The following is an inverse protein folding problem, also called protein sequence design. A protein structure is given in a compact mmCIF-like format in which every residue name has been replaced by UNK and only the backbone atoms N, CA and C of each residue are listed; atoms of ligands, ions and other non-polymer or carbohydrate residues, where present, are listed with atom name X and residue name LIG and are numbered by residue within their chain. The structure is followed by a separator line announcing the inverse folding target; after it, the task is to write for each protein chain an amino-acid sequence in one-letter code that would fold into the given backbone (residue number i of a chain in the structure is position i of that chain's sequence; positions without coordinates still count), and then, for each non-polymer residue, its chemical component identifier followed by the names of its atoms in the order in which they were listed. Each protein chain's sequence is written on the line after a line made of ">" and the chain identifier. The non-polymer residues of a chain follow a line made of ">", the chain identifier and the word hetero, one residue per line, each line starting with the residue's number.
data_IF_616190925644
#
_entry.id   IF_616190925644
#
_cell.length_a   1.000
_cell.length_b   1.000
_cell.length_c   1.000
_cell.angle_alpha   90.00
_cell.angle_beta   90.00
_cell.angle_gamma   90.00
#
_symmetry.space_group_name_H-M   'P 1'
#
loop_
_entity.id
_entity.type
_entity.pdbx_description
1 polymer ?
#
# COMPACT_ATOMS: atom_id res chain seq x y z
N UNK A 1 -9.82 -53.02 -1.64
CA UNK A 1 -9.08 -51.82 -1.18
C UNK A 1 -10.18 -50.48 -1.50
N UNK A 2 -10.46 -50.21 -0.76
CA UNK A 2 -11.32 -48.53 -0.57
C UNK A 2 -9.98 -47.87 -0.27
N UNK A 3 -10.31 -46.94 -2.01
CA UNK A 3 -9.36 -45.84 -2.11
C UNK A 3 -10.10 -44.84 -1.24
N UNK A 4 -9.65 -44.18 -0.46
CA UNK A 4 -9.79 -42.79 0.35
C UNK A 4 -9.53 -41.80 -0.65
N UNK A 5 -10.46 -40.53 -0.62
CA UNK A 5 -10.34 -39.68 -1.75
C UNK A 5 -8.83 -38.61 -1.16
N UNK A 6 -8.33 -38.64 -2.43
CA UNK A 6 -7.45 -37.87 -2.54
C UNK A 6 -7.28 -36.75 -1.65
N UNK A 7 -8.14 -35.93 -2.04
CA UNK A 7 -8.43 -34.67 -1.43
C UNK A 7 -8.34 -34.68 0.22
N UNK A 8 -8.90 -35.90 1.01
CA UNK A 8 -8.34 -35.59 2.32
C UNK A 8 -6.90 -35.54 2.69
N UNK A 9 -6.10 -36.21 1.94
CA UNK A 9 -5.04 -35.88 2.13
C UNK A 9 -3.73 -34.77 1.94
N UNK A 10 -4.61 -34.24 0.97
CA UNK A 10 -4.54 -33.04 0.24
C UNK A 10 -4.63 -31.92 1.21
N UNK A 11 -5.71 -32.28 2.42
CA UNK A 11 -5.85 -31.15 3.83
C UNK A 11 -5.15 -31.35 4.34
N UNK A 12 -4.72 -32.30 4.94
CA UNK A 12 -3.94 -32.60 5.55
C UNK A 12 -2.56 -32.58 5.71
N UNK A 13 -2.07 -32.41 4.09
CA UNK A 13 -0.95 -32.01 4.33
C UNK A 13 -0.84 -30.38 4.37
N UNK A 14 -1.90 -29.88 4.04
CA UNK A 14 -2.10 -28.17 4.25
C UNK A 14 -2.09 -27.96 5.04
N UNK A 15 -2.70 -28.67 6.22
CA UNK A 15 -3.00 -28.35 7.58
C UNK A 15 -1.80 -28.56 8.36
N UNK A 16 -1.05 -29.38 7.98
CA UNK A 16 0.56 -30.05 9.05
C UNK A 16 1.28 -28.82 8.33
N UNK A 17 1.35 -28.22 7.09
CA UNK A 17 2.66 -27.68 6.68
C UNK A 17 2.07 -26.08 7.46
N UNK A 18 0.48 -25.30 7.39
CA UNK A 18 0.35 -24.48 8.09
C UNK A 18 1.02 -24.58 9.58
N UNK A 19 0.71 -25.08 10.21
CA UNK A 19 0.70 -25.43 11.99
C UNK A 19 2.62 -25.75 11.99
N UNK A 20 2.93 -25.78 11.03
CA UNK A 20 4.52 -26.14 10.89
C UNK A 20 5.11 -24.45 10.88
N UNK A 21 4.78 -23.95 9.89
CA UNK A 21 4.79 -22.20 9.62
C UNK A 21 4.59 -21.44 10.98
N UNK A 22 3.48 -21.63 11.52
CA UNK A 22 3.02 -21.17 12.30
C UNK A 22 3.97 -20.96 13.53
N UNK A 23 4.14 -22.19 13.83
CA UNK A 23 5.74 -22.60 14.74
C UNK A 23 6.57 -21.74 14.67
N UNK A 24 6.87 -22.30 13.27
CA UNK A 24 8.01 -21.35 12.73
C UNK A 24 8.38 -20.11 13.34
N UNK A 25 6.85 -19.02 13.38
CA UNK A 25 6.61 -17.50 13.28
C UNK A 25 6.41 -17.00 14.73
N UNK A 26 6.34 -18.14 15.53
CA UNK A 26 6.17 -18.43 17.05
C UNK A 26 7.43 -18.20 17.15
N UNK A 27 8.59 -19.07 16.94
CA UNK A 27 9.71 -19.59 17.51
C UNK A 27 10.74 -17.68 17.14
N UNK A 28 10.39 -17.74 15.50
CA UNK A 28 10.69 -16.10 15.40
C UNK A 28 10.96 -14.83 16.24
N UNK A 29 9.28 -14.77 16.63
CA UNK A 29 8.53 -13.90 17.29
C UNK A 29 9.67 -13.37 19.09
N UNK A 30 9.90 -14.92 18.98
CA UNK A 30 10.67 -14.96 20.59
C UNK A 30 11.93 -14.81 20.13
N UNK A 31 12.89 -14.55 19.09
CA UNK A 31 14.32 -14.51 18.98
C UNK A 31 13.78 -12.85 18.54
N UNK A 32 13.13 -11.97 18.36
CA UNK A 32 12.88 -10.32 18.06
C UNK A 32 13.04 -10.03 19.69
N UNK A 33 14.44 -8.93 19.90
CA UNK A 33 14.78 -8.34 20.86
C UNK A 33 13.79 -7.90 21.98
N UNK A 34 13.68 -8.91 22.88
CA UNK A 34 12.31 -8.17 24.33
C UNK A 34 12.14 -6.88 24.43
N UNK A 35 13.05 -5.71 24.22
CA UNK A 35 12.27 -4.59 24.60
C UNK A 35 11.69 -4.33 23.33
N UNK A 36 11.97 -4.56 22.30
CA UNK A 36 10.64 -4.39 21.07
C UNK A 36 9.15 -4.36 21.56
N UNK A 37 9.04 -5.57 22.01
CA UNK A 37 7.91 -6.16 22.78
C UNK A 37 7.75 -5.11 24.26
N UNK A 38 8.30 -5.18 24.83
CA UNK A 38 8.21 -4.27 26.11
C UNK A 38 7.66 -3.15 26.15
N UNK A 39 8.06 -2.29 25.02
CA UNK A 39 7.95 -0.79 24.85
C UNK A 39 7.19 0.08 23.86
N UNK A 40 6.22 -1.36 23.12
CA UNK A 40 5.48 -1.28 21.93
C UNK A 40 3.97 -0.99 22.78
N UNK A 41 3.35 -0.63 23.57
CA UNK A 41 2.40 0.09 24.25
C UNK A 41 2.63 1.37 24.55
N UNK A 42 3.78 1.51 25.13
CA UNK A 42 4.19 2.95 25.76
C UNK A 42 4.46 3.71 24.12
N UNK A 43 5.22 3.55 23.28
CA UNK A 43 6.16 3.45 22.26
C UNK A 43 4.32 4.74 21.08
N UNK A 44 3.56 3.21 21.02
CA UNK A 44 2.06 3.24 20.90
C UNK A 44 1.16 4.89 21.43
N UNK A 45 1.46 5.07 22.55
CA UNK A 45 0.60 5.77 23.55
C UNK A 45 1.28 7.00 23.82
N UNK A 46 2.74 7.07 23.42
CA UNK A 46 3.64 8.24 23.32
C UNK A 46 3.24 9.17 22.08
N UNK A 47 2.72 8.15 20.64
CA UNK A 47 2.48 8.69 19.40
C UNK A 47 1.29 9.15 18.97
N UNK A 48 0.30 8.87 20.22
CA UNK A 48 -1.26 9.04 19.99
C UNK A 48 -0.91 10.46 20.64
N UNK A 49 -0.41 10.50 21.64
CA UNK A 49 -0.53 11.77 22.61
C UNK A 49 0.40 12.90 21.60
N UNK A 50 1.25 12.51 20.82
CA UNK A 50 1.82 13.57 19.61
C UNK A 50 0.68 14.20 18.66
N UNK A 51 -0.56 13.65 18.87
CA UNK A 51 -1.16 13.87 16.98
C UNK A 51 -2.09 15.38 17.32
N UNK A 52 -1.59 15.57 18.64
CA UNK A 52 -2.75 17.00 19.12
C UNK A 52 -1.76 17.79 19.24
N UNK A 53 -0.86 17.66 18.93
CA UNK A 53 0.31 18.83 19.25
C UNK A 53 0.85 19.72 18.17
N UNK A 54 1.25 21.06 18.05
CA UNK A 54 1.70 21.47 16.86
C UNK A 54 2.85 21.41 16.59
N UNK A 55 3.77 20.93 15.42
CA UNK A 55 5.15 20.43 14.74
C UNK A 55 6.00 21.64 14.57
N UNK A 56 7.16 22.00 15.30
CA UNK A 56 7.56 23.05 14.89
C UNK A 56 9.42 22.57 14.82
N UNK A 57 9.96 21.52 14.90
CA UNK A 57 10.88 21.08 14.56
C UNK A 57 12.33 21.94 13.83
N UNK A 58 13.60 21.64 14.22
CA UNK A 58 14.42 22.31 13.80
C UNK A 58 15.70 21.51 12.81
N UNK A 59 15.37 20.29 12.97
CA UNK A 59 16.10 19.14 12.07
C UNK A 59 15.79 19.66 10.20
N UNK A 60 17.23 19.76 9.53
CA UNK A 60 17.34 20.03 8.13
C UNK A 60 16.18 18.89 7.41
N UNK A 61 16.07 17.50 8.26
CA UNK A 61 14.51 16.74 7.38
C UNK A 61 13.68 17.54 7.02
N UNK A 62 12.86 17.64 8.33
CA UNK A 62 11.76 18.05 9.05
C UNK A 62 11.27 19.61 8.35
N UNK A 63 12.08 20.55 8.64
CA UNK A 63 12.17 21.75 7.36
C UNK A 63 11.85 21.32 6.08
N UNK A 64 13.07 20.65 5.08
CA UNK A 64 13.01 20.06 3.97
C UNK A 64 11.66 19.34 3.65
N UNK A 65 11.59 18.50 4.07
CA UNK A 65 10.23 18.20 4.20
C UNK A 65 8.86 19.35 4.32
N UNK A 66 8.41 19.85 5.00
CA UNK A 66 7.46 20.51 5.40
C UNK A 66 7.60 21.75 4.40
N UNK A 67 8.58 22.42 3.64
CA UNK A 67 8.99 22.65 2.31
C UNK A 67 8.23 22.25 0.94
N UNK A 68 8.90 20.77 0.63
CA UNK A 68 8.22 20.01 -0.24
C UNK A 68 6.97 19.89 -0.12
N UNK A 69 6.50 19.31 1.21
CA UNK A 69 4.95 19.29 1.34
C UNK A 69 4.19 20.03 0.78
N UNK A 70 4.60 21.31 1.81
CA UNK A 70 4.01 22.52 1.50
C UNK A 70 3.83 22.71 -0.32
N UNK A 71 4.75 22.73 -1.06
CA UNK A 71 4.72 22.86 -2.35
C UNK A 71 3.68 22.08 -3.29
N UNK A 72 4.01 20.64 -2.88
CA UNK A 72 2.98 20.26 -3.25
C UNK A 72 1.27 19.76 -2.93
N UNK A 73 1.30 20.49 -1.70
CA UNK A 73 -0.06 20.87 -1.13
C UNK A 73 0.05 21.92 -2.19
N UNK A 74 -0.14 22.72 -2.40
CA UNK A 74 -0.16 23.96 -3.04
C UNK A 74 -0.35 23.67 -4.61
N UNK A 75 0.44 23.11 -4.91
CA UNK A 75 0.56 22.58 -6.55
C UNK A 75 -0.91 21.93 -6.97
N UNK A 76 -1.08 21.05 -5.96
CA UNK A 76 -2.25 19.92 -6.38
C UNK A 76 -3.63 20.37 -5.41
N UNK A 77 -3.44 21.34 -4.75
CA UNK A 77 -4.77 22.29 -4.02
C UNK A 77 -5.90 22.17 -4.91
N UNK A 78 -7.30 21.52 -5.33
CA UNK A 78 -8.18 22.22 -6.42
C UNK A 78 -7.36 22.24 -7.94
N UNK A 79 -6.44 21.34 -8.30
CA UNK A 79 -6.17 21.41 -9.65
C UNK A 79 -6.91 21.11 -10.60
N UNK A 80 -7.39 19.85 -10.08
CA UNK A 80 -8.46 19.43 -10.86
C UNK A 80 -10.23 19.69 -10.80
N UNK A 81 -10.35 20.77 -10.11
CA UNK A 81 -11.75 21.22 -9.90
C UNK A 81 -12.79 21.33 -11.13
N UNK A 82 -11.49 22.34 -12.28
CA UNK A 82 -11.98 22.44 -13.37
C UNK A 82 -12.86 21.25 -14.40
N UNK A 83 -12.59 19.90 -14.26
CA UNK A 83 -13.00 18.88 -14.50
C UNK A 83 -14.51 18.56 -14.23
N UNK A 84 -15.16 19.58 -14.31
CA UNK A 84 -16.45 19.92 -13.17
C UNK A 84 -17.30 18.98 -13.68
N UNK A 85 -17.81 18.20 -14.27
CA UNK A 85 -18.42 16.79 -14.59
C UNK A 85 -17.98 15.67 -14.19
N UNK A 86 -16.64 15.83 -13.39
CA UNK A 86 -16.42 14.32 -12.81
C UNK A 86 -16.71 14.17 -11.62
N UNK A 87 -17.54 13.24 -11.19
CA UNK A 87 -18.14 13.04 -9.66
C UNK A 87 -17.86 10.77 -9.80
N UNK A 88 -16.86 10.92 -8.59
CA UNK A 88 -16.18 9.33 -8.36
C UNK A 88 -16.58 9.05 -7.20
N UNK A 89 -17.49 7.73 -7.23
CA UNK A 89 -17.53 7.18 -6.20
C UNK A 89 -16.32 6.00 -6.17
N UNK A 90 -15.74 5.54 -4.99
CA UNK A 90 -15.23 4.68 -4.87
C UNK A 90 -15.60 3.67 -3.77
N UNK A 91 -15.44 2.15 -4.11
CA UNK A 91 -15.81 1.15 -3.36
C UNK A 91 -14.65 0.56 -2.14
N UNK A 92 -14.84 1.34 -1.05
CA UNK A 92 -14.18 0.80 0.33
C UNK A 92 -14.25 -0.05 0.74
N UNK A 93 -13.73 -1.43 1.75
CA UNK A 93 -13.61 -2.29 2.03
C UNK A 93 -13.36 -2.05 3.82
N UNK A 94 -14.16 -2.64 4.57
CA UNK A 94 -13.75 -2.81 6.43
C UNK A 94 -12.31 -2.74 5.87
N UNK A 95 -11.52 -2.22 7.00
CA UNK A 95 -10.09 -2.10 7.33
C UNK A 95 -9.59 -3.69 8.26
N UNK A 96 -10.90 -4.57 8.60
CA UNK A 96 -10.44 -5.82 9.40
C UNK A 96 -10.59 -6.68 8.15
N UNK A 97 -11.24 -6.70 7.13
CA UNK A 97 -11.46 -7.32 5.75
C UNK A 97 -10.11 -7.21 5.24
N UNK A 98 -9.92 -6.10 4.33
CA UNK A 98 -8.80 -6.12 3.65
C UNK A 98 -7.95 -4.71 4.21
N UNK A 99 -7.38 -4.63 4.97
CA UNK A 99 -6.47 -3.55 5.29
C UNK A 99 -5.81 -2.91 4.26
N UNK A 100 -5.34 -3.40 3.45
CA UNK A 100 -4.50 -3.00 2.18
C UNK A 100 -5.42 -2.56 1.31
N UNK A 101 -6.83 -2.87 1.03
CA UNK A 101 -7.77 -2.31 0.47
C UNK A 101 -8.04 -1.04 1.00
N UNK A 102 -8.04 -0.97 2.07
CA UNK A 102 -8.95 0.20 3.24
C UNK A 102 -8.16 1.45 2.77
N UNK A 103 -6.67 0.83 2.86
CA UNK A 103 -5.63 1.88 2.83
C UNK A 103 -5.61 2.93 1.41
N UNK A 104 -5.40 1.74 0.06
CA UNK A 104 -5.31 2.05 -1.34
C UNK A 104 -6.55 2.71 -1.40
N UNK A 105 -8.00 2.18 -1.41
CA UNK A 105 -9.05 3.10 -1.87
C UNK A 105 -9.30 4.38 -0.74
N UNK A 106 -9.08 4.35 0.03
CA UNK A 106 -9.05 5.81 1.31
C UNK A 106 -8.12 6.71 0.15
N UNK A 107 -6.72 6.39 0.32
CA UNK A 107 -5.53 7.63 0.05
C UNK A 107 -6.39 7.98 -1.20
N UNK A 108 -6.63 7.49 -1.97
CA UNK A 108 -6.99 7.73 -3.31
C UNK A 108 -8.22 8.72 -3.38
N UNK A 109 -9.06 8.13 -2.78
CA UNK A 109 -9.96 8.70 -2.60
C UNK A 109 -9.99 10.40 -1.72
N UNK A 110 -8.64 9.93 -0.56
CA UNK A 110 -8.59 11.65 -0.30
C UNK A 110 -8.03 12.19 -1.34
N UNK A 111 -6.96 11.90 -2.21
CA UNK A 111 -6.42 12.76 -3.02
C UNK A 111 -7.13 13.06 -4.24
N UNK A 112 -8.01 12.62 -4.59
CA UNK A 112 -9.09 13.07 -5.46
C UNK A 112 -9.83 14.21 -4.84
N UNK A 113 -10.15 14.01 -3.46
CA UNK A 113 -11.01 15.09 -3.20
C UNK A 113 -9.85 16.25 -2.70
N UNK A 114 -8.58 15.99 -2.36
CA UNK A 114 -8.02 17.32 -2.43
C UNK A 114 -7.42 18.06 -3.37
N UNK A 115 -7.34 17.01 -4.97
CA UNK A 115 -7.45 18.29 -6.07
C UNK A 115 -8.46 19.03 -6.85
N UNK A 116 -9.89 18.45 -6.22
CA UNK A 116 -10.88 19.32 -6.04
C UNK A 116 -12.31 18.54 -6.61
N UNK A 117 -11.52 17.55 -6.98
CA UNK A 117 -13.08 16.50 -7.62
C UNK A 117 -13.37 16.02 -6.74
N UNK A 118 -15.21 16.22 -6.87
CA UNK A 118 -16.12 15.33 -5.73
C UNK A 118 -16.04 14.13 -5.99
N UNK A 119 -15.93 13.37 -4.81
CA UNK A 119 -15.98 12.57 -4.40
C UNK A 119 -16.51 11.32 -3.25
N UNK A 120 -16.95 9.82 -3.64
CA UNK A 120 -17.76 9.48 -2.14
C UNK A 120 -16.85 8.45 -2.25
N UNK A 121 -16.34 8.13 -0.98
CA UNK A 121 -16.30 6.71 -0.30
C UNK A 121 -17.71 5.75 0.05
N UNK A 122 -17.75 4.79 -0.96
CA UNK A 122 -19.00 4.18 -0.69
C UNK A 122 -18.70 2.77 0.15
N UNK A 123 -18.77 2.71 1.14
CA UNK A 123 -18.68 1.44 1.94
C UNK A 123 -19.35 0.47 1.91
N UNK A 124 -19.02 -0.61 2.47
CA UNK A 124 -20.27 -2.41 2.14
C UNK A 124 -21.22 -2.51 3.12
N UNK A 125 -20.75 -1.58 4.19
CA UNK A 125 -22.15 -1.56 5.17
C UNK A 125 -23.23 -0.59 4.63
N UNK A 126 -22.93 0.66 3.45
CA UNK A 126 -23.68 1.83 3.41
C UNK A 126 -25.00 1.16 1.79
N UNK A 127 -26.15 1.95 2.32
CA UNK A 127 -27.16 1.26 0.75
C UNK A 127 -26.91 2.06 -0.20
N UNK A 128 -26.60 1.15 -1.13
CA UNK A 128 -26.17 1.24 -2.38
C UNK A 128 -26.76 2.30 -2.99
N UNK A 129 -28.17 2.16 -3.21
CA UNK A 129 -28.84 2.69 -3.90
C UNK A 129 -29.59 4.29 -3.25
N UNK A 130 -29.33 4.73 -2.39
CA UNK A 130 -29.12 5.68 -1.43
C UNK A 130 -28.10 6.56 -1.43
N UNK A 131 -27.17 6.02 -2.16
CA UNK A 131 -25.47 6.52 -1.81
C UNK A 131 -25.77 6.93 -3.43
N UNK A 132 -26.07 6.19 -4.49
CA UNK A 132 -25.77 6.27 -5.93
C UNK A 132 -26.74 7.55 -6.40
N UNK A 133 -27.89 7.46 -5.24
CA UNK A 133 -28.75 8.70 -6.03
C UNK A 133 -28.61 10.03 -5.49
N UNK A 134 -28.04 9.66 -4.61
CA UNK A 134 -28.04 11.59 -3.12
C UNK A 134 -26.56 11.61 -4.17
N UNK A 135 -25.42 11.01 -4.24
CA UNK A 135 -24.22 11.67 -4.91
C UNK A 135 -24.33 11.85 -6.54
N UNK A 136 -25.03 10.75 -7.07
CA UNK A 136 -25.00 11.23 -8.91
C UNK A 136 -23.75 10.56 -9.19
N UNK A 137 -22.73 9.92 -9.22
CA UNK A 137 -21.68 9.80 -9.61
C UNK A 137 -21.46 9.40 -11.00
N UNK A 138 -20.66 9.98 -11.79
CA UNK A 138 -20.42 9.65 -13.31
C UNK A 138 -19.11 8.73 -13.20
N UNK A 139 -18.59 8.19 -12.11
CA UNK A 139 -17.89 6.86 -12.19
C UNK A 139 -17.88 5.96 -10.94
N UNK A 140 -17.88 5.10 -10.99
CA UNK A 140 -17.43 3.81 -9.76
C UNK A 140 -16.24 3.22 -9.93
N UNK A 141 -15.51 3.64 -9.50
CA UNK A 141 -14.28 2.24 -8.71
C UNK A 141 -14.41 1.30 -8.25
N UNK A 142 -14.25 0.14 -8.06
CA UNK A 142 -14.72 -1.22 -7.70
C UNK A 142 -13.66 -2.33 -7.98
N UNK A 143 -13.45 -3.03 -7.21
CA UNK A 143 -12.63 -4.36 -7.39
C UNK A 143 -13.40 -5.46 -8.58
N UNK A 144 -12.61 -5.97 -9.23
CA UNK A 144 -13.12 -7.26 -10.10
C UNK A 144 -13.08 -8.40 -8.98
N UNK A 145 -12.89 -8.46 -7.94
CA UNK A 145 -12.52 -9.48 -6.61
C UNK A 145 -14.28 -9.88 -6.37
N UNK A 146 -14.67 -11.06 -6.10
CA UNK A 146 -16.47 -11.66 -5.68
C UNK A 146 -16.53 -10.90 -4.50
N UNK A 147 -16.04 -10.87 -3.35
CA UNK A 147 -16.50 -9.85 -2.20
C UNK A 147 -16.52 -8.72 -2.48
N UNK A 148 -16.35 -8.12 -3.89
CA UNK A 148 -16.58 -6.26 -3.75
C UNK A 148 -17.88 -6.72 -4.73
N UNK A 149 -17.89 -7.65 -5.66
CA UNK A 149 -19.05 -7.68 -6.78
C UNK A 149 -20.17 -7.84 -5.92
N UNK A 150 -20.55 -8.75 -5.19
CA UNK A 150 -21.35 -9.27 -4.32
C UNK A 150 -22.58 -8.18 -3.42
N UNK A 151 -21.37 -7.24 -3.27
CA UNK A 151 -22.06 -5.71 -2.43
C UNK A 151 -22.75 -4.64 -3.39
N UNK A 152 -22.38 -5.01 -4.59
CA UNK A 152 -23.01 -3.53 -5.92
C UNK A 152 -24.58 -4.61 -6.22
N UNK A 153 -25.35 -3.74 -6.31
CA UNK A 153 -26.44 -3.94 -7.05
C UNK A 153 -26.59 -3.56 -8.63
N UNK A 154 -26.15 -4.47 -8.89
CA UNK A 154 -25.26 -4.24 -10.29
C UNK A 154 -26.98 -4.11 -11.44
N UNK A 155 -28.22 -4.45 -10.91
CA UNK A 155 -29.47 -4.55 -11.33
C UNK A 155 -29.99 -2.62 -11.45
N UNK A 156 -29.21 -1.86 -10.30
CA UNK A 156 -29.56 -0.50 -10.07
C UNK A 156 -28.42 0.14 -10.82
N UNK A 157 -27.06 -0.18 -11.07
CA UNK A 157 -25.99 -0.06 -11.93
C UNK A 157 -26.78 -0.32 -13.15
N UNK A 158 -27.04 -1.33 -13.74
CA UNK A 158 -27.90 -1.00 -15.05
C UNK A 158 -28.85 0.14 -15.70
N UNK A 159 -29.77 0.14 -14.22
CA UNK A 159 -30.61 1.16 -14.52
C UNK A 159 -30.32 2.67 -14.87
N UNK A 160 -29.29 2.80 -13.91
CA UNK A 160 -28.67 4.00 -13.40
C UNK A 160 -27.84 4.36 -14.96
N UNK A 161 -27.28 3.72 -15.32
CA UNK A 161 -26.59 3.87 -16.85
C UNK A 161 -27.19 4.28 -17.81
N UNK A 162 -28.49 4.23 -17.92
CA UNK A 162 -29.81 3.93 -19.22
C UNK A 162 -29.92 5.99 -18.97
N UNK A 163 -29.39 6.54 -17.83
CA UNK A 163 -30.64 7.87 -17.78
C UNK A 163 -29.29 8.80 -17.50
N UNK A 164 -27.76 8.13 -17.22
CA UNK A 164 -26.92 9.10 -16.54
C UNK A 164 -25.45 8.58 -17.44
N UNK A 165 -24.72 9.70 -17.83
CA UNK A 165 -23.11 9.59 -17.95
C UNK A 165 -22.73 8.72 -16.96
N UNK A 166 -22.39 7.58 -16.95
CA UNK A 166 -22.04 6.84 -15.59
C UNK A 166 -21.41 5.43 -15.99
N UNK A 167 -19.87 5.60 -16.08
CA UNK A 167 -19.13 4.51 -16.22
C UNK A 167 -18.72 3.55 -15.23
N UNK A 168 -18.12 2.45 -14.99
CA UNK A 168 -17.64 1.38 -14.03
C UNK A 168 -16.60 1.24 -13.92
N UNK A 169 -15.56 1.18 -13.72
CA UNK A 169 -14.23 0.70 -13.31
C UNK A 169 -13.86 -0.52 -12.76
N UNK A 170 -13.07 -1.69 -13.28
CA UNK A 170 -12.78 -2.77 -11.81
C UNK A 170 -11.31 -2.60 -11.78
N UNK A 171 -10.51 -3.35 -10.73
CA UNK A 171 -9.47 -3.99 -10.65
C UNK A 171 -8.98 -4.65 -11.57
N UNK A 172 -7.73 -4.88 -12.23
CA UNK A 172 -7.25 -5.97 -12.89
C UNK A 172 -6.30 -6.97 -12.16
N UNK A 173 -7.12 -8.18 -11.70
CA UNK A 173 -6.34 -9.09 -10.86
C UNK A 173 -5.60 -10.39 -11.61
N UNK A 174 -4.69 -10.52 -11.20
CA UNK A 174 -4.82 -12.19 -11.91
C UNK A 174 -4.85 -13.12 -10.95
N UNK A 175 -4.87 -14.49 -11.20
CA UNK A 175 -5.34 -15.38 -10.09
C UNK A 175 -4.03 -16.00 -9.56
N UNK A 176 -4.11 -15.98 -8.49
CA UNK A 176 -4.14 -17.90 -7.70
C UNK A 176 -5.01 -18.13 -6.73
N UNK A 177 -6.45 -17.50 -7.08
CA UNK A 177 -7.01 -17.07 -5.75
C UNK A 177 -8.85 -17.00 -5.93
N UNK A 178 -9.12 -17.43 -7.39
CA UNK A 178 -10.13 -17.20 -7.88
C UNK A 178 -11.08 -18.60 -7.97
N UNK A 179 -12.62 -18.70 -7.83
CA UNK A 179 -13.37 -19.89 -8.39
C UNK A 179 -13.24 -19.50 -9.81
N UNK A 180 -13.13 -18.96 -10.33
CA UNK A 180 -13.78 -18.32 -12.20
C UNK A 180 -12.20 -17.66 -12.60
N UNK A 181 -11.77 -18.30 -13.67
CA UNK A 181 -10.84 -18.07 -14.72
C UNK A 181 -11.06 -16.62 -14.81
N UNK A 182 -10.10 -15.98 -15.44
CA UNK A 182 -9.55 -14.34 -15.54
C UNK A 182 -10.59 -14.50 -16.88
N UNK A 183 -11.18 -15.18 -17.73
CA UNK A 183 -12.09 -15.28 -19.51
C UNK A 183 -12.97 -15.02 -18.68
N UNK A 184 -13.67 -15.41 -17.96
CA UNK A 184 -14.84 -15.71 -16.69
C UNK A 184 -15.32 -14.54 -16.60
N UNK A 185 -14.63 -13.97 -15.53
CA UNK A 185 -14.24 -12.41 -15.37
C UNK A 185 -14.14 -11.55 -16.43
N UNK A 186 -13.60 -11.45 -17.14
CA UNK A 186 -13.63 -10.55 -18.33
C UNK A 186 -15.00 -10.66 -19.46
N UNK A 187 -15.32 -11.84 -19.53
CA UNK A 187 -17.05 -12.13 -19.65
C UNK A 187 -18.10 -11.62 -18.80
N UNK A 188 -17.62 -11.61 -17.64
CA UNK A 188 -19.13 -10.87 -16.54
C UNK A 188 -18.63 -9.42 -16.69
N UNK A 189 -17.94 -8.72 -17.15
CA UNK A 189 -17.52 -7.75 -17.34
C UNK A 189 -18.26 -7.20 -18.43
N UNK A 190 -18.14 -7.79 -19.66
CA UNK A 190 -18.72 -7.26 -20.62
C UNK A 190 -20.14 -7.53 -20.87
N UNK A 191 -20.70 -8.39 -20.42
CA UNK A 191 -22.71 -8.46 -19.77
C UNK A 191 -22.53 -7.58 -18.82
N UNK A 192 -21.65 -6.81 -18.27
CA UNK A 192 -22.00 -5.44 -17.13
C UNK A 192 -21.66 -4.32 -17.93
N UNK A 193 -21.01 -4.76 -18.63
CA UNK A 193 -20.47 -3.09 -20.02
C UNK A 193 -19.68 -2.41 -18.99
N UNK A 194 -18.58 -3.05 -18.41
CA UNK A 194 -17.37 -2.56 -17.57
C UNK A 194 -17.04 -1.61 -18.71
N UNK A 195 -16.57 -0.83 -18.05
CA UNK A 195 -15.94 0.42 -19.00
C UNK A 195 -14.47 0.48 -19.49
N UNK A 196 -13.70 0.13 -17.94
CA UNK A 196 -12.17 0.17 -17.93
C UNK A 196 -11.64 -0.90 -16.68
N UNK A 197 -10.48 -1.14 -17.12
CA UNK A 197 -9.65 -1.90 -15.69
C UNK A 197 -8.47 -0.63 -15.31
N UNK A 198 -8.42 -0.88 -14.20
CA UNK A 198 -7.15 -0.47 -13.02
C UNK A 198 -6.40 -1.33 -12.26
N UNK A 199 -5.05 -1.16 -12.09
CA UNK A 199 -4.29 -1.79 -11.37
C UNK A 199 -3.38 -0.71 -10.18
N UNK A 200 -2.85 -1.83 -9.19
CA UNK A 200 -2.11 -0.95 -8.47
C UNK A 200 -0.53 -1.74 -8.53
N UNK A 201 -0.43 -2.24 -9.68
CA UNK A 201 0.94 -2.48 -10.38
C UNK A 201 1.71 -2.06 -11.46
N UNK A 202 2.72 -1.76 -11.11
CA UNK A 202 3.40 -0.90 -12.52
C UNK A 202 3.00 -1.45 -14.19
N UNK A 203 3.08 -0.80 -14.97
CA UNK A 203 2.95 -0.87 -16.47
C UNK A 203 3.82 -1.85 -16.61
N UNK A 204 5.14 -2.35 -16.54
CA UNK A 204 6.02 -3.23 -16.95
C UNK A 204 5.47 -4.62 -16.35
N UNK A 205 4.81 -4.94 -15.45
CA UNK A 205 4.53 -5.70 -14.98
C UNK A 205 3.18 -6.45 -15.74
N UNK A 206 2.47 -5.47 -16.47
CA UNK A 206 1.81 -6.24 -16.96
C UNK A 206 1.66 -6.21 -18.43
N UNK A 207 2.46 -5.61 -18.73
CA UNK A 207 3.64 -6.34 -20.45
C UNK A 207 4.23 -7.38 -20.14
N UNK A 208 5.11 -7.61 -19.08
CA UNK A 208 5.30 -8.60 -19.24
C UNK A 208 4.85 -9.83 -18.73
N UNK A 209 3.82 -10.16 -18.12
CA UNK A 209 3.47 -11.56 -17.70
C UNK A 209 2.47 -11.70 -18.47
N UNK A 210 2.76 -12.89 -19.52
CA UNK A 210 1.35 -13.52 -19.86
C UNK A 210 0.05 -13.73 -19.19
N UNK A 211 -0.23 -13.35 -18.19
CA UNK A 211 -2.02 -13.73 -17.29
C UNK A 211 -2.56 -12.43 -17.88
N UNK A 212 -1.54 -11.57 -17.97
CA UNK A 212 -2.46 -9.93 -18.32
C UNK A 212 -2.75 -9.55 -19.86
N UNK A 213 -2.22 -10.75 -20.44
CA UNK A 213 -2.31 -10.62 -22.39
C UNK A 213 -3.75 -10.40 -22.37
N UNK A 214 -4.57 -11.56 -21.94
CA UNK A 214 -6.03 -11.41 -22.40
C UNK A 214 -6.64 -10.40 -21.80
N UNK A 215 -6.05 -8.96 -21.20
CA UNK A 215 -6.78 -7.77 -21.23
C UNK A 215 -6.85 -6.97 -22.61
N UNK A 216 -5.48 -7.10 -23.38
CA UNK A 216 -4.76 -6.42 -24.05
C UNK A 216 -5.87 -7.51 -25.61
N UNK A 217 -5.69 -8.85 -25.35
CA UNK A 217 -6.14 -9.40 -26.43
C UNK A 217 -7.85 -8.91 -26.74
N UNK A 218 -8.42 -8.47 -25.28
CA UNK A 218 -9.95 -8.26 -25.29
C UNK A 218 -9.89 -6.97 -25.69
N UNK A 219 -9.10 -6.12 -26.23
CA UNK A 219 -9.01 -4.88 -26.31
C UNK A 219 -8.60 -3.88 -25.18
N UNK A 220 -8.75 -4.51 -23.74
CA UNK A 220 -8.97 -3.46 -22.61
C UNK A 220 -7.42 -3.04 -22.34
N UNK A 221 -6.79 -1.92 -22.14
CA UNK A 221 -5.84 -1.28 -21.42
C UNK A 221 -5.74 -1.55 -19.96
N UNK A 222 -5.18 -1.64 -19.04
CA UNK A 222 -4.52 -1.78 -17.37
C UNK A 222 -4.22 -0.23 -17.72
N UNK A 223 -5.02 0.59 -17.07
CA UNK A 223 -4.55 1.60 -16.27
C UNK A 223 -3.77 1.84 -15.10
N UNK A 224 -2.71 1.75 -15.25
CA UNK A 224 -1.88 1.44 -13.96
C UNK A 224 -1.97 2.87 -12.37
N UNK A 225 -1.96 2.55 -11.56
CA UNK A 225 -2.49 3.44 -10.31
C UNK A 225 -1.20 2.56 -9.31
N UNK A 226 0.26 2.89 -9.22
CA UNK A 226 0.90 2.43 -8.44
C UNK A 226 0.67 3.29 -6.73
N UNK A 227 1.33 2.23 -5.80
CA UNK A 227 1.20 2.82 -4.84
C UNK A 227 2.21 4.66 -4.60
N UNK A 228 1.84 5.06 -3.65
CA UNK A 228 2.33 6.45 -3.51
C UNK A 228 2.36 6.95 -2.21
N UNK A 229 2.70 7.96 -1.66
CA UNK A 229 3.10 8.72 -0.70
C UNK A 229 1.56 9.49 -0.29
N UNK A 230 0.85 9.35 0.50
CA UNK A 230 -0.29 10.67 0.66
C UNK A 230 0.38 11.86 1.73
N UNK A 231 0.50 12.79 0.98
CA UNK A 231 1.13 13.89 1.40
C UNK A 231 0.46 14.47 2.56
N UNK A 232 -1.19 14.16 2.73
CA UNK A 232 -1.82 14.63 3.70
C UNK A 232 -1.54 13.85 5.28
N UNK A 233 -1.12 13.03 5.12
CA UNK A 233 -0.75 11.89 6.24
C UNK A 233 0.94 12.06 6.17
N UNK A 234 1.39 11.60 5.43
CA UNK A 234 2.73 11.20 5.97
C UNK A 234 3.89 12.63 5.39
N UNK A 235 4.43 12.78 6.73
CA UNK A 235 5.52 13.52 6.44
C UNK A 235 6.25 13.93 7.57
N UNK A 236 7.61 14.47 7.05
CA UNK A 236 8.42 14.50 8.19
C UNK A 236 7.79 15.22 9.61
N UNK A 237 8.17 14.41 10.83
CA UNK A 237 7.73 15.51 12.04
C UNK A 237 8.72 15.54 12.81
N UNK A 238 8.86 16.31 14.25
CA UNK A 238 9.88 16.51 15.05
C UNK A 238 9.67 15.62 16.20
N UNK A 239 10.79 14.98 16.38
CA UNK A 239 10.87 14.03 17.21
C UNK A 239 11.63 14.51 18.50
N UNK A 240 11.64 14.23 19.58
CA UNK A 240 12.65 14.57 20.45
C UNK A 240 14.33 14.32 20.32
N UNK A 241 14.21 12.77 19.99
CA UNK A 241 15.32 12.15 19.36
C UNK A 241 14.51 10.69 18.53
N UNK A 242 15.95 10.49 17.80
CA UNK A 242 15.67 9.03 17.07
C UNK A 242 16.06 7.37 18.15
N UNK A 243 15.44 7.36 18.76
CA UNK A 243 15.64 6.46 20.01
C UNK A 243 15.25 4.57 19.43
N UNK A 244 14.61 4.83 18.35
CA UNK A 244 14.48 3.72 18.12
C UNK A 244 15.43 2.79 16.96
N UNK A 245 16.03 1.67 16.90
CA UNK A 245 17.24 1.02 16.26
C UNK A 245 16.24 1.02 14.62
N UNK A 246 15.42 0.85 14.38
CA UNK A 246 14.53 0.04 13.37
C UNK A 246 12.90 0.67 13.80
N UNK A 247 12.62 0.88 12.60
CA UNK A 247 10.94 0.66 12.61
C UNK A 247 10.70 -0.42 11.22
N UNK A 248 9.44 -0.89 11.73
CA UNK A 248 8.90 -2.02 10.45
C UNK A 248 7.28 -2.04 11.06
N UNK A 249 6.71 -0.94 10.72
CA UNK A 249 4.98 -1.24 10.19
C UNK A 249 4.79 -1.78 9.01
N UNK A 250 4.28 -3.04 9.16
CA UNK A 250 4.28 -4.37 8.21
C UNK A 250 2.88 -5.12 8.49
N UNK A 251 2.30 -5.93 8.01
CA UNK A 251 1.51 -7.11 8.37
C UNK A 251 2.03 -8.16 8.06
N UNK A 252 1.62 -9.31 8.96
CA UNK A 252 2.50 -10.33 9.27
C UNK A 252 1.59 -11.57 8.12
N UNK A 253 1.68 -12.01 7.49
CA UNK A 253 0.94 -13.23 6.69
C UNK A 253 1.38 -14.56 6.19
N UNK A 254 1.51 -15.08 6.18
CA UNK A 254 2.09 -16.87 5.70
C UNK A 254 2.83 -16.57 4.38
N UNK A 255 2.48 -15.73 3.36
CA UNK A 255 3.51 -15.54 2.29
C UNK A 255 4.26 -14.22 2.71
N UNK A 256 4.66 -13.82 3.81
CA UNK A 256 5.88 -13.13 3.88
C UNK A 256 6.41 -13.87 4.81
N UNK A 257 6.30 -14.57 5.44
CA UNK A 257 6.89 -15.62 6.72
C UNK A 257 8.42 -15.86 5.96
N UNK A 258 8.61 -16.62 5.04
CA UNK A 258 9.66 -16.95 4.24
C UNK A 258 10.52 -15.69 4.62
N UNK A 259 10.18 -14.82 4.27
CA UNK A 259 11.17 -13.26 3.95
C UNK A 259 11.68 -12.83 5.30
N UNK A 260 10.92 -12.97 6.14
CA UNK A 260 10.84 -12.50 7.49
C UNK A 260 11.86 -12.85 8.50
N UNK A 261 12.06 -14.74 7.94
CA UNK A 261 12.77 -15.49 8.63
C UNK A 261 14.08 -15.68 8.06
N UNK A 262 14.57 -14.93 6.73
CA UNK A 262 15.74 -15.07 5.97
C UNK A 262 16.46 -13.61 6.45
N UNK A 263 15.31 -12.51 6.03
CA UNK A 263 15.80 -10.96 6.16
C UNK A 263 16.21 -10.51 7.80
N UNK A 264 15.64 -10.57 8.12
CA UNK A 264 15.30 -9.75 9.58
C UNK A 264 16.37 -10.57 10.91
N UNK A 265 16.29 -11.41 11.05
CA UNK A 265 17.29 -11.85 12.40
C UNK A 265 18.37 -11.48 12.26
N UNK A 266 19.55 -10.86 11.46
CA UNK A 266 20.69 -10.16 11.71
C UNK A 266 20.50 -8.75 12.10
N UNK A 267 19.28 -8.43 12.39
CA UNK A 267 18.45 -7.03 12.93
C UNK A 267 18.06 -7.24 13.95
N UNK A 268 17.10 -8.03 14.12
CA UNK A 268 15.94 -7.81 15.14
C UNK A 268 16.31 -8.48 16.71
N UNK A 269 17.05 -9.14 16.21
CA UNK A 269 17.31 -10.17 17.42
C UNK A 269 18.52 -9.17 18.55
N UNK A 270 19.03 -8.42 18.05
CA UNK A 270 19.82 -7.86 18.94
C UNK A 270 19.78 -5.95 19.22
N UNK A 271 18.44 -5.89 18.37
CA UNK A 271 18.30 -4.56 18.47
C UNK A 271 17.13 -3.71 18.47
N UNK A 272 16.95 -3.01 19.59
CA UNK A 272 15.40 -2.46 20.15
C UNK A 272 14.41 -1.13 18.73
N UNK A 273 13.66 -1.93 18.16
CA UNK A 273 13.16 -0.93 17.16
C UNK A 273 11.93 -1.21 17.62
N UNK A 274 10.89 -0.63 16.53
CA UNK A 274 9.40 -0.78 16.93
C UNK A 274 8.56 -1.76 15.58
N UNK A 275 7.80 -3.19 15.89
CA UNK A 275 7.50 -3.73 15.10
C UNK A 275 6.04 -3.31 14.81
N UNK A 276 4.81 -3.34 14.33
CA UNK A 276 3.45 -3.15 14.24
C UNK A 276 3.10 -3.83 12.98
N UNK A 277 1.81 -4.14 13.28
CA UNK A 277 0.54 -4.24 12.13
C UNK A 277 -0.38 -5.57 12.29
N UNK A 278 -0.98 -6.28 11.53
CA UNK A 278 -1.31 -7.23 11.70
C UNK A 278 -0.87 -8.30 11.47
N UNK A 279 -0.98 -9.57 12.31
CA UNK A 279 -0.76 -11.06 11.92
C UNK A 279 0.83 -11.17 13.42
N UNK A 280 0.77 -9.84 13.68
CA UNK A 280 2.37 -10.42 14.91
C UNK A 280 1.61 -10.60 16.32
N UNK A 281 2.04 -12.10 16.75
CA UNK A 281 1.50 -12.48 17.82
C UNK A 281 1.25 -12.03 19.52
N UNK A 282 2.85 -10.90 18.95
CA UNK A 282 2.77 -9.68 20.28
C UNK A 282 2.37 -8.84 20.68
N UNK A 283 1.19 -8.28 19.70
CA UNK A 283 0.74 -6.64 19.37
C UNK A 283 -0.58 -7.21 19.89
N UNK A 284 -1.22 -6.12 20.64
CA UNK A 284 -2.36 -6.23 21.36
C UNK A 284 -3.32 -5.11 20.48
N UNK A 285 -3.11 -3.78 20.02
CA UNK A 285 -3.63 -3.40 19.05
C UNK A 285 -2.48 -2.90 18.19
N UNK A 286 -2.88 -2.01 16.99
CA UNK A 286 -1.90 -1.83 15.60
C UNK A 286 -2.00 -0.41 15.71
N UNK A 287 -1.32 0.30 15.00
CA UNK A 287 -1.53 1.38 15.29
C UNK A 287 -2.37 2.35 13.84
N UNK A 288 -2.99 3.31 14.57
CA UNK A 288 -3.86 3.91 13.28
C UNK A 288 -3.19 4.78 12.42
N UNK A 289 -3.58 5.04 11.44
CA UNK A 289 -2.81 5.23 10.21
C UNK A 289 -2.29 6.85 10.37
N UNK A 290 -3.23 7.32 10.76
CA UNK A 290 -2.96 9.10 11.17
C UNK A 290 -1.87 9.38 12.58
N UNK A 291 -1.10 8.03 13.09
CA UNK A 291 0.02 8.12 13.81
C UNK A 291 1.32 7.41 13.30
N UNK A 292 1.29 7.02 12.21
CA UNK A 292 2.29 6.02 11.65
C UNK A 292 3.30 7.42 11.69
N UNK A 293 3.57 8.84 10.76
CA UNK A 293 4.56 9.43 10.80
C UNK A 293 5.27 9.73 12.36
N UNK A 294 4.62 9.63 13.27
CA UNK A 294 5.48 9.54 14.73
C UNK A 294 6.22 8.73 15.14
N UNK A 295 5.12 7.14 14.89
CA UNK A 295 6.58 5.94 15.04
C UNK A 295 7.52 6.10 14.56
N UNK A 296 7.35 6.22 12.89
CA UNK A 296 8.43 6.28 11.44
C UNK A 296 9.20 7.05 11.96
N UNK A 297 9.12 8.49 12.30
CA UNK A 297 10.14 9.42 13.01
C UNK A 297 10.57 9.42 13.80
N UNK A 298 10.84 8.08 15.09
CA UNK A 298 11.26 7.63 15.79
C UNK A 298 12.36 6.91 15.51
N UNK A 299 12.41 6.05 14.11
CA UNK A 299 13.45 5.20 13.78
C UNK A 299 14.96 5.60 13.31
N UNK A 300 15.54 5.10 13.38
CA UNK A 300 17.10 5.35 12.80
C UNK A 300 17.16 4.85 11.64
N UNK A 301 16.56 3.57 10.89
CA UNK A 301 16.25 2.62 10.32
C UNK A 301 14.92 2.32 9.64
N UNK A 302 14.41 2.72 8.83
CA UNK A 302 13.12 2.04 8.32
C UNK A 302 13.79 0.58 7.15
N UNK A 303 12.80 -0.26 7.95
CA UNK A 303 13.30 -1.23 7.62
C UNK A 303 11.86 -1.89 6.13
N UNK A 304 11.84 -2.38 5.25
CA UNK A 304 11.21 -2.86 4.25
C UNK A 304 11.71 -3.77 3.22
N UNK A 305 10.75 -4.80 3.49
CA UNK A 305 11.04 -6.15 2.25
C UNK A 305 9.51 -6.19 1.88
N UNK A 306 9.36 -6.69 0.61
CA UNK A 306 8.57 -6.83 -0.65
C UNK A 306 8.95 -8.37 -0.78
N UNK A 307 7.15 -8.57 -1.48
CA UNK A 307 6.85 -9.78 -1.61
C UNK A 307 8.18 -10.41 -2.59
N UNK A 308 7.96 -11.95 -2.66
CA UNK A 308 8.14 -12.69 -4.12
C UNK A 308 8.08 -12.09 -5.60
N UNK A 309 7.36 -12.04 -5.78
CA UNK A 309 6.33 -11.33 -7.24
C UNK A 309 7.36 -9.74 -7.48
N UNK A 310 7.63 -8.73 -6.24
CA UNK A 310 8.42 -7.65 -6.78
C UNK A 310 9.84 -8.33 -7.27
N UNK A 311 10.69 -9.07 -6.36
CA UNK A 311 11.38 -9.56 -6.42
C UNK A 311 11.78 -10.26 -7.72
N UNK A 312 11.07 -11.14 -7.95
CA UNK A 312 11.11 -11.66 -9.73
C UNK A 312 11.19 -10.70 -10.73
N UNK A 313 9.65 -9.96 -10.67
CA UNK A 313 9.12 -8.98 -11.86
C UNK A 313 9.59 -7.46 -11.17
N UNK A 314 9.10 -6.42 -12.28
CA UNK A 314 8.67 -5.39 -11.85
C UNK A 314 7.42 -5.07 -11.61
N UNK A 315 6.66 -5.09 -10.34
CA UNK A 315 5.10 -5.47 -10.01
C UNK A 315 5.17 -4.77 -9.60
N UNK A 316 5.63 -4.12 -8.21
CA UNK A 316 5.55 -2.98 -7.53
C UNK A 316 6.19 -2.88 -6.10
N UNK A 317 6.28 -1.76 -6.06
CA UNK A 317 7.26 -0.95 -4.90
C UNK A 317 5.90 -0.87 -3.48
N UNK A 318 6.12 -1.73 -2.34
CA UNK A 318 5.58 -1.62 -1.71
C UNK A 318 4.50 -0.25 -0.86
N UNK A 319 3.98 0.22 -0.60
CA UNK A 319 3.13 1.29 -0.01
C UNK A 319 4.21 1.98 1.18
N UNK A 320 5.05 1.36 1.65
CA UNK A 320 5.89 1.79 2.90
C UNK A 320 7.36 2.21 2.28
N UNK A 321 7.80 1.66 1.03
CA UNK A 321 8.68 2.34 0.02
C UNK A 321 8.58 3.70 -0.10
N UNK A 322 6.97 4.54 -0.43
CA UNK A 322 6.94 5.51 -0.26
C UNK A 322 6.95 6.80 0.68
N UNK A 323 5.62 5.57 2.36
CA UNK A 323 5.80 5.93 3.24
C UNK A 323 6.90 6.62 3.94
N UNK A 324 8.08 5.43 3.78
CA UNK A 324 9.46 6.19 4.57
C UNK A 324 10.35 7.23 3.70
N UNK A 325 10.22 7.14 2.54
CA UNK A 325 10.60 8.37 1.85
C UNK A 325 10.36 9.79 2.45
N UNK A 326 8.41 9.97 2.54
CA UNK A 326 7.83 10.90 3.23
C UNK A 326 7.95 11.19 4.35
N UNK A 327 8.15 10.34 5.26
CA UNK A 327 8.70 10.93 6.59
C UNK A 327 10.15 11.10 6.77
N UNK A 328 10.60 10.86 5.80
CA UNK A 328 12.26 11.23 5.74
C UNK A 328 13.22 10.43 6.71
N UNK A 329 13.06 9.25 6.27
CA UNK A 329 13.52 7.81 7.28
C UNK A 329 15.05 7.27 6.26
N UNK A 330 15.95 7.25 6.88
CA UNK A 330 16.73 6.43 5.77
C UNK A 330 15.87 5.02 5.99
N UNK A 331 16.00 4.30 4.77
CA UNK A 331 15.20 2.90 4.00
C UNK A 331 16.31 2.13 3.80
N UNK A 332 16.44 1.39 4.50
CA UNK A 332 17.11 -0.19 4.04
C UNK A 332 15.78 -1.00 3.92
N UNK A 333 16.09 -1.82 2.01
CA UNK A 333 15.19 -2.04 1.16
C UNK A 333 15.84 -3.26 0.48
N UNK A 334 14.99 -4.41 0.44
CA UNK A 334 15.79 -5.92 0.20
C UNK A 334 15.64 -4.53 -1.60
N UNK A 335 15.96 -5.86 -2.91
CA UNK A 335 16.00 -5.60 -3.97
C UNK A 335 14.67 -5.81 -5.35
N UNK A 336 13.75 -5.04 -5.10
CA UNK A 336 12.62 -5.52 -5.63
C UNK A 336 12.76 -4.55 -7.38
N UNK A 337 12.77 -5.93 -8.59
CA UNK A 337 13.01 -5.20 -9.41
C UNK A 337 12.72 -3.85 -10.34
N UNK A 338 11.60 -3.17 -9.35
CA UNK A 338 11.16 -1.79 -9.81
C UNK A 338 12.09 -0.81 -8.71
N UNK A 339 12.65 -1.04 -8.17
CA UNK A 339 13.40 -0.28 -7.48
C UNK A 339 14.45 1.14 -8.21
N UNK A 340 15.09 0.70 -8.62
CA UNK A 340 16.01 1.75 -9.50
C UNK A 340 15.10 2.39 -10.92
N UNK A 341 13.94 1.63 -11.42
CA UNK A 341 13.08 2.46 -11.92
C UNK A 341 12.08 3.36 -11.57
N UNK A 342 12.24 4.17 -10.63
CA UNK A 342 11.18 4.71 -9.33
C UNK A 342 12.07 5.88 -8.44
N UNK A 343 13.26 5.15 -7.85
CA UNK A 343 13.90 5.82 -7.44
C UNK A 343 15.78 5.75 -7.36
N UNK A 344 16.26 6.79 -7.30
CA UNK A 344 17.95 6.57 -7.41
C UNK A 344 18.76 5.84 -6.63
N UNK A 345 19.57 5.46 -6.80
CA UNK A 345 20.84 4.58 -6.24
C UNK A 345 20.87 5.61 -4.75
N UNK A 346 21.33 6.63 -5.25
CA UNK A 346 21.45 7.48 -3.72
C UNK A 346 20.31 8.27 -2.88
N UNK A 347 18.78 7.63 -3.12
CA UNK A 347 17.77 7.79 -2.93
C UNK A 347 17.78 6.89 -1.00
N UNK A 348 18.42 4.92 -1.21
CA UNK A 348 18.27 4.54 -0.86
C UNK A 348 19.40 3.36 -0.07
N UNK A 349 19.09 2.54 0.55
CA UNK A 349 20.20 1.78 0.72
C UNK A 349 19.32 0.39 0.85
N UNK A 350 20.11 -0.42 -0.35
CA UNK A 350 19.22 -1.78 -1.17
C UNK A 350 20.37 -2.81 -0.88
N UNK A 351 19.88 -4.29 -0.29
CA UNK A 351 20.38 -5.22 -0.45
C UNK A 351 20.19 -6.66 -1.46
N UNK A 352 20.61 -7.45 -1.71
CA UNK A 352 20.19 -8.61 -2.94
C UNK A 352 20.36 -9.50 -2.19
N UNK A 353 21.28 -9.60 -0.86
CA UNK A 353 21.30 -10.70 0.33
C UNK A 353 20.16 -10.60 1.24
N UNK A 354 20.49 -11.47 2.36
CA UNK A 354 20.21 -10.98 3.79
C UNK A 354 21.48 -10.46 5.13
N UNK A 355 22.51 -11.03 4.72
CA UNK A 355 23.63 -10.71 5.35
C UNK A 355 24.37 -9.08 4.70
N UNK A 356 23.86 -9.11 3.53
CA UNK A 356 24.17 -7.71 2.83
C UNK A 356 23.12 -6.71 3.64
N UNK A 357 22.17 -6.90 3.44
CA UNK A 357 20.77 -6.34 4.37
C UNK A 357 21.63 -6.01 5.82
N UNK A 358 22.17 -7.16 6.24
CA UNK A 358 22.21 -6.83 7.81
C UNK A 358 23.55 -6.21 8.05
N UNK A 359 24.71 -6.28 7.03
CA UNK A 359 26.12 -5.15 6.82
C UNK A 359 25.37 -3.81 6.65
N UNK A 360 24.43 -3.29 6.23
CA UNK A 360 24.09 -2.19 5.24
C UNK A 360 23.24 -2.02 6.58
N UNK A 361 22.43 -2.60 7.16
CA UNK A 361 21.73 -2.02 8.19
C UNK A 361 22.80 -1.66 9.73
N UNK A 362 24.13 -2.40 9.88
CA UNK A 362 24.89 -1.95 10.82
C UNK A 362 25.96 -0.72 10.36
N UNK A 363 25.84 -0.50 9.02
CA UNK A 363 26.53 1.07 8.03
C UNK A 363 25.77 1.61 8.44
N UNK A 364 24.42 1.58 7.93
CA UNK A 364 23.35 3.09 8.05
C UNK A 364 23.59 3.67 9.68
N UNK A 365 23.75 2.82 10.75
CA UNK A 365 23.70 2.81 12.11
C UNK A 365 25.60 3.95 12.20
N UNK A 366 26.17 3.36 11.39
CA UNK A 366 27.15 4.16 11.81
C UNK A 366 27.84 4.90 11.07
N UNK A 367 27.00 5.49 10.34
CA UNK A 367 27.30 6.39 9.11
C UNK A 367 26.09 7.52 9.14
N UNK A 368 25.11 7.90 10.50
CA UNK A 368 23.99 8.58 10.49
C UNK A 368 24.00 10.37 9.15
N UNK A 369 25.48 10.38 8.61
CA UNK A 369 25.41 11.98 7.81
C UNK A 369 24.84 11.04 6.70
N UNK A 370 25.94 10.07 5.76
CA UNK A 370 25.59 9.86 4.58
C UNK A 370 23.86 9.05 4.68
N UNK A 371 23.15 8.56 5.85
CA UNK A 371 21.87 8.16 6.15
C UNK A 371 20.79 9.52 6.11
N UNK A 372 21.06 10.32 6.52
CA UNK A 372 20.62 11.38 6.60
C UNK A 372 20.18 11.95 4.86
N UNK A 373 21.68 12.41 4.25
CA UNK A 373 21.52 12.71 2.74
C UNK A 373 20.64 11.59 1.95
N UNK A 374 20.56 10.55 2.11
CA UNK A 374 19.68 9.56 1.40
C UNK A 374 18.21 9.64 1.77
N UNK A 375 17.93 9.96 2.75
CA UNK A 375 16.39 10.13 3.51
C UNK A 375 16.15 11.31 2.83
N UNK A 376 17.54 12.34 3.32
CA UNK A 376 16.44 13.72 1.78
C UNK A 376 16.53 13.61 0.57
N UNK A 377 17.23 12.61 -0.17
CA UNK A 377 17.17 12.06 -1.15
C UNK A 377 15.69 11.72 -2.02
N UNK A 378 15.37 10.39 -1.22
CA UNK A 378 14.43 9.93 -0.80
C UNK A 378 12.88 10.68 -0.84
N UNK A 379 13.39 12.02 0.10
CA UNK A 379 12.01 12.59 0.11
C UNK A 379 11.82 13.87 -0.89
N UNK A 380 12.87 14.06 -1.53
CA UNK A 380 12.75 14.90 -2.67
C UNK A 380 12.21 14.35 -3.75
N UNK A 381 12.70 12.78 -3.93
CA UNK A 381 12.15 12.24 -5.34
C UNK A 381 10.36 11.57 -5.03
N UNK A 382 10.23 11.52 -3.86
CA UNK A 382 8.96 10.77 -3.25
C UNK A 382 7.68 12.19 -3.48
N UNK A 383 8.36 13.49 -3.47
CA UNK A 383 7.53 14.60 -3.34
C UNK A 383 6.94 15.19 -4.44
N UNK A 384 8.34 14.82 -5.39
CA UNK A 384 8.20 15.43 -6.81
C UNK A 384 7.61 14.53 -8.09
N UNK A 385 7.30 13.31 -7.69
CA UNK A 385 6.84 12.09 -8.77
C UNK A 385 5.81 11.14 -8.14
N UNK A 386 6.22 11.02 -6.53
CA UNK A 386 5.77 9.42 -6.22
C UNK A 386 4.98 9.32 -5.11
N UNK A 387 3.92 10.89 -5.12
CA UNK A 387 2.86 11.13 -4.18
C UNK A 387 1.39 10.81 -4.78
N UNK A 388 0.34 10.21 -3.79
CA UNK A 388 -0.92 9.74 -4.40
C UNK A 388 -1.73 11.12 -5.07
N UNK A 389 -1.24 12.34 -5.18
CA UNK A 389 -1.69 13.41 -5.90
C UNK A 389 -1.64 12.93 -7.58
N UNK A 390 -0.37 12.85 -7.70
CA UNK A 390 0.12 12.06 -9.06
C UNK A 390 -0.33 11.16 -9.68
N UNK A 391 -0.93 10.21 -8.80
CA UNK A 391 -1.52 9.23 -9.05
C UNK A 391 -3.04 9.54 -9.36
N UNK A 392 -3.61 10.43 -8.66
CA UNK A 392 -4.73 11.01 -8.67
C UNK A 392 -5.07 11.78 -9.69
N UNK A 393 -4.46 12.81 -9.93
CA UNK A 393 -4.23 13.52 -11.36
C UNK A 393 -4.28 12.92 -11.97
N UNK A 394 -3.64 11.98 -12.49
CA UNK A 394 -3.05 10.84 -13.69
C UNK A 394 -4.57 10.19 -14.17
N UNK A 395 -5.18 9.31 -13.00
CA UNK A 395 -6.14 9.10 -12.92
C UNK A 395 -7.44 9.59 -13.65
N UNK A 396 -7.79 11.04 -12.58
CA UNK A 396 -8.79 11.71 -13.21
C UNK A 396 -8.46 12.56 -14.91
N UNK A 397 -7.42 12.60 -15.07
CA UNK A 397 -7.07 13.24 -16.23
C UNK A 397 -7.62 12.13 -17.66
N UNK A 398 -7.43 10.88 -16.90
CA UNK A 398 -7.51 9.34 -17.88
C UNK A 398 -9.22 9.32 -17.69
N UNK A 399 -10.09 9.06 -16.60
CA UNK A 399 -11.52 9.44 -16.65
C UNK A 399 -11.88 10.31 -17.80
N UNK A 400 -11.48 11.60 -17.60
CA UNK A 400 -12.08 12.72 -18.31
C UNK A 400 -11.47 12.81 -20.12
N UNK A 401 -10.43 12.14 -20.40
CA UNK A 401 -10.32 12.08 -21.41
C UNK A 401 -10.72 10.82 -21.62
N UNK A 402 -11.30 9.97 -20.85
CA UNK A 402 -11.76 8.56 -21.58
C UNK A 402 -11.04 7.29 -21.90
N UNK A 403 -10.97 5.95 -21.67
CA UNK A 403 -10.18 5.60 -21.89
C UNK A 403 -10.21 4.58 -23.16
N UNK A 404 -9.18 4.47 -23.64
CA UNK A 404 -9.12 4.31 -25.08
C UNK A 404 -8.48 2.98 -25.11
#
# INVERSE_FOLDING_TARGET
>A
MVKLPSVYFKKIGRLIKRIGQEFKFMLFVMRIDSRTWERHESILDWAHAQSDQSDSGANNIVKRGNELRSQVLEVFKDKCRAVSNLRIMIHVPPKHISPGGFSLFSNLADSIDYLGVPVKKLFWSDNFAAVLGDFSPTHLLTSDHRAYLDRIDWGRVAEYSKSHNFSVGLTASIEPQGALTLRDRLSWGESHKIAFYYGFRAQEYYAELEGYRHYSELGYDIFSLEFGANPLLYYPVSVPERDLDYVFLASSNIDKHDQYFEWLPGIVSGNAGFIDGPGWYRIKRYAPREIHRFLYSRGKVGLNLHINDSLKWASELNERTYILAACGIPQLIDNPKLLFKRFSKEAVFSASTPEEYADLYRYILSNPKEAEQKALKSLEEVYSRHTTFHRAESLINRLWSGFR
#
